data_IF_975289591538
#
_entry.id   IF_975289591538
#
_cell.length_a   1.000
_cell.length_b   1.000
_cell.length_c   1.000
_cell.angle_alpha   90.00
_cell.angle_beta   90.00
_cell.angle_gamma   90.00
#
_symmetry.space_group_name_H-M   'P 1'
#
loop_
_entity.id
_entity.type
_entity.pdbx_description
1 polymer ?
#
# COMPACT_ATOMS: atom_id res chain seq x y z
N UNK A 1 7.44 -7.54 13.45
CA UNK A 1 6.44 -6.89 13.53
C UNK A 1 7.79 -5.57 14.18
N UNK A 2 7.34 -4.37 12.41
CA UNK A 2 8.40 -3.39 12.84
C UNK A 2 7.55 -1.75 12.99
N UNK A 3 7.40 -1.57 13.91
CA UNK A 3 6.95 -0.31 14.26
C UNK A 3 7.14 0.98 13.46
N UNK A 4 6.56 0.89 11.85
CA UNK A 4 7.19 2.01 10.86
C UNK A 4 5.71 2.09 10.23
N UNK A 5 5.70 3.22 9.51
CA UNK A 5 4.47 3.50 8.30
C UNK A 5 5.38 2.98 6.94
N UNK A 6 4.80 2.93 5.70
CA UNK A 6 5.59 2.52 4.55
C UNK A 6 4.90 3.98 3.50
N UNK A 7 5.51 4.30 2.89
CA UNK A 7 5.54 5.03 1.75
C UNK A 7 7.02 5.69 0.67
N UNK A 8 6.70 6.47 -0.52
CA UNK A 8 7.33 6.60 -1.37
C UNK A 8 9.02 6.64 -0.52
N UNK A 9 9.56 7.04 0.09
CA UNK A 9 10.66 7.65 0.98
C UNK A 9 11.02 7.20 2.06
N UNK A 10 12.54 7.07 2.78
CA UNK A 10 12.59 6.84 3.99
C UNK A 10 12.43 8.37 4.50
N UNK A 11 11.95 8.31 5.92
CA UNK A 11 11.79 9.23 6.67
C UNK A 11 11.58 9.22 8.05
N UNK A 12 10.62 10.24 8.57
CA UNK A 12 10.62 9.94 10.22
C UNK A 12 9.39 10.91 9.75
N UNK A 13 8.12 10.45 10.81
CA UNK A 13 7.05 10.40 10.53
C UNK A 13 5.88 10.97 12.08
N UNK A 14 5.48 12.17 12.09
CA UNK A 14 5.06 12.37 13.20
C UNK A 14 3.37 11.64 13.61
N UNK A 15 3.17 10.95 14.87
CA UNK A 15 1.87 10.34 14.94
C UNK A 15 1.52 10.52 17.10
N UNK A 16 0.51 10.16 17.16
CA UNK A 16 -0.23 11.00 18.07
C UNK A 16 0.40 9.49 18.87
N UNK A 17 0.71 9.62 20.25
CA UNK A 17 0.84 8.66 20.96
C UNK A 17 -0.40 7.39 21.31
N UNK A 18 -1.71 8.39 21.47
CA UNK A 18 -2.59 7.79 21.71
C UNK A 18 -3.68 8.32 20.92
N UNK A 19 -4.95 7.56 20.71
CA UNK A 19 -5.64 7.62 19.70
C UNK A 19 -6.98 7.16 20.36
N UNK A 20 -8.36 7.78 20.29
CA UNK A 20 -9.82 7.28 20.53
C UNK A 20 -9.77 6.18 20.09
N UNK A 21 -10.04 4.80 20.21
CA UNK A 21 -9.98 3.70 19.37
C UNK A 21 -11.08 3.46 18.37
N UNK A 22 -12.44 4.55 18.62
CA UNK A 22 -13.47 4.47 18.18
C UNK A 22 -12.85 5.72 16.73
N UNK A 23 -11.86 6.40 16.58
CA UNK A 23 -11.29 7.05 16.00
C UNK A 23 -10.49 6.98 14.86
N UNK A 24 -9.63 5.09 15.23
CA UNK A 24 -8.31 4.87 14.36
C UNK A 24 -9.01 4.23 13.31
N UNK A 25 -9.60 3.72 13.09
CA UNK A 25 -10.19 3.04 12.36
C UNK A 25 -10.28 4.05 10.66
N UNK A 26 -10.37 5.62 11.24
CA UNK A 26 -9.85 6.53 9.39
C UNK A 26 -8.86 7.52 9.84
N UNK A 27 -8.17 6.73 11.02
CA UNK A 27 -6.51 7.89 11.52
C UNK A 27 -5.89 7.82 10.04
N UNK A 28 -5.86 8.99 9.46
CA UNK A 28 -4.36 9.24 8.67
C UNK A 28 -3.25 10.21 9.32
N UNK A 29 -1.95 10.10 8.59
CA UNK A 29 -0.98 11.07 9.19
C UNK A 29 -1.38 12.60 9.08
N UNK A 30 -1.01 13.49 9.90
CA UNK A 30 -1.34 14.43 9.62
C UNK A 30 -0.26 15.30 10.05
N UNK A 31 0.93 15.17 10.05
CA UNK A 31 1.78 15.55 10.31
C UNK A 31 1.70 16.27 11.93
N UNK A 32 1.04 16.11 12.95
CA UNK A 32 0.85 16.58 13.89
C UNK A 32 1.09 15.20 15.31
N UNK A 33 1.63 15.35 15.97
CA UNK A 33 1.71 14.05 16.95
C UNK A 33 3.15 14.38 17.89
N UNK A 34 3.10 13.59 18.78
CA UNK A 34 4.00 13.77 20.19
C UNK A 34 5.39 12.25 20.10
N UNK A 35 5.02 11.21 19.29
CA UNK A 35 5.92 10.49 18.21
C UNK A 35 6.30 10.30 17.48
N UNK A 36 7.65 10.18 17.31
CA UNK A 36 8.43 9.93 16.06
C UNK A 36 8.07 8.69 15.49
N UNK A 37 8.02 8.16 14.47
CA UNK A 37 7.60 6.52 13.95
C UNK A 37 8.64 7.05 12.59
N UNK A 38 9.53 5.60 12.38
CA UNK A 38 10.01 5.48 10.98
C UNK A 38 9.27 5.48 9.82
N UNK A 39 9.22 5.90 8.56
CA UNK A 39 8.71 5.40 7.70
C UNK A 39 9.45 5.04 6.47
N UNK A 40 9.59 3.99 6.00
CA UNK A 40 10.05 3.45 5.17
C UNK A 40 9.59 3.21 3.58
N UNK A 41 10.42 3.28 2.81
CA UNK A 41 10.21 2.69 1.25
C UNK A 41 10.08 1.56 1.40
N UNK A 42 9.58 1.17 -0.12
CA UNK A 42 9.92 -0.58 -0.20
C UNK A 42 11.36 -0.98 -0.48
N UNK A 43 12.24 -0.16 -0.66
CA UNK A 43 13.43 -0.54 -0.73
C UNK A 43 14.16 -0.44 0.55
N UNK A 44 13.74 0.27 1.35
CA UNK A 44 14.26 0.39 3.09
C UNK A 44 13.70 -0.91 3.76
N UNK A 45 12.39 -1.15 3.51
CA UNK A 45 11.61 -2.63 3.78
C UNK A 45 12.16 -4.00 3.51
N UNK A 46 12.87 -3.50 2.16
CA UNK A 46 13.62 -5.80 1.91
C UNK A 46 14.43 -5.27 2.53
N UNK A 47 15.34 -4.34 3.07
CA UNK A 47 16.27 -4.35 3.85
C UNK A 47 16.39 -4.54 4.99
N UNK A 48 15.18 -4.84 5.91
CA UNK A 48 14.83 -5.08 7.22
C UNK A 48 14.18 -6.60 7.09
N UNK A 49 14.05 -7.32 6.12
CA UNK A 49 13.24 -9.01 5.90
C UNK A 49 14.04 -9.48 5.27
N UNK A 50 14.42 -10.79 5.46
CA UNK A 50 14.90 -12.03 5.17
C UNK A 50 13.79 -12.12 3.90
N UNK A 51 14.81 -12.48 2.25
CA UNK A 51 13.96 -13.27 1.54
C UNK A 51 12.82 -12.41 1.31
N UNK A 52 12.56 -11.32 0.81
CA UNK A 52 11.47 -11.19 0.45
C UNK A 52 10.54 -11.40 -0.88
N UNK A 53 9.58 -11.90 -0.25
CA UNK A 53 8.91 -12.97 -1.73
C UNK A 53 7.35 -12.42 -1.75
N UNK A 54 6.47 -11.65 -1.09
CA UNK A 54 4.84 -11.19 -0.94
C UNK A 54 4.65 -10.09 -0.31
N UNK A 55 4.80 -8.76 -1.48
CA UNK A 55 4.14 -7.65 -0.69
C UNK A 55 2.64 -7.53 -1.11
N UNK A 56 1.74 -8.09 0.67
CA UNK A 56 0.26 -7.52 0.49
C UNK A 56 0.19 -5.80 1.33
N UNK A 57 -0.52 -4.97 0.20
CA UNK A 57 -1.13 -3.84 0.68
C UNK A 57 -2.53 -3.87 0.87
N UNK A 58 -2.90 -3.49 2.26
CA UNK A 58 -4.60 -3.14 2.70
C UNK A 58 -4.14 -1.84 2.93
N UNK A 59 -4.76 -0.93 2.51
CA UNK A 59 -5.16 0.68 3.20
C UNK A 59 -5.90 1.13 2.11
N UNK A 60 -6.26 2.28 2.85
CA UNK A 60 -7.17 2.76 2.31
C UNK A 60 -6.73 4.12 1.58
N UNK A 61 -5.95 3.85 -0.08
CA UNK A 61 -5.48 4.72 -0.61
C UNK A 61 -3.88 4.83 -1.03
N UNK A 62 -3.39 4.12 0.47
CA UNK A 62 -1.73 4.30 -0.09
C UNK A 62 -1.02 3.45 -0.89
N UNK A 63 -1.51 2.16 -1.40
CA UNK A 63 -0.93 1.69 -2.28
C UNK A 63 -0.68 2.56 -3.69
N UNK A 64 -1.71 3.54 -3.90
CA UNK A 64 -1.14 4.53 -5.16
C UNK A 64 0.26 5.40 -4.51
N UNK A 65 0.30 5.24 -3.68
CA UNK A 65 1.71 6.18 -3.41
C UNK A 65 2.81 5.30 -3.23
N UNK A 66 2.81 3.60 -2.68
CA UNK A 66 4.08 3.65 -2.97
C UNK A 66 4.02 2.25 -4.18
N UNK A 67 2.60 2.44 -4.59
CA UNK A 67 3.40 1.53 -6.46
C UNK A 67 3.78 2.54 -7.43
N UNK A 68 2.89 3.35 -7.38
CA UNK A 68 3.45 4.93 -8.74
C UNK A 68 4.44 5.41 -8.24
N UNK A 69 5.17 5.85 -6.82
CA UNK A 69 6.80 6.61 -6.29
C UNK A 69 7.54 5.03 -5.88
N UNK A 70 7.53 4.38 -6.24
CA UNK A 70 8.62 3.25 -5.70
C UNK A 70 9.58 3.17 -7.09
N UNK A 71 10.65 2.85 -6.92
CA UNK A 71 11.99 2.70 -8.04
C UNK A 71 11.96 1.87 -8.65
N UNK A 72 11.92 0.92 -7.52
CA UNK A 72 11.50 -0.62 -7.84
C UNK A 72 11.20 -1.66 -6.77
N UNK A 73 9.62 -2.33 -7.10
CA UNK A 73 8.87 -3.15 -6.13
C UNK A 73 9.71 -4.16 -5.56
N UNK A 74 10.41 -5.42 -6.16
CA UNK A 74 10.98 -6.08 -5.59
C UNK A 74 10.61 -7.36 -4.67
N UNK A 75 9.06 -7.36 -5.02
CA UNK A 75 8.65 -8.61 -4.87
C UNK A 75 8.45 -9.99 -5.85
N UNK A 76 8.93 -11.14 -5.17
CA UNK A 76 8.11 -11.85 -6.39
C UNK A 76 6.20 -11.89 -6.63
N UNK A 77 5.68 -11.79 -5.51
CA UNK A 77 4.24 -11.48 -5.74
C UNK A 77 3.55 -9.87 -5.03
N UNK A 78 2.63 -9.68 -5.34
CA UNK A 78 2.35 -8.53 -5.25
C UNK A 78 0.70 -8.70 -4.77
N UNK A 79 0.22 -8.13 -3.80
CA UNK A 79 -1.11 -8.25 -3.55
C UNK A 79 -1.87 -7.12 -3.02
N UNK A 80 -2.84 -6.55 -3.81
CA UNK A 80 -3.17 -4.92 -3.19
C UNK A 80 -5.33 -4.97 -3.39
N UNK A 81 -5.47 -4.45 -2.63
CA UNK A 81 -6.85 -4.04 -2.11
C UNK A 81 -6.82 -2.67 -3.04
N UNK A 82 -7.46 -2.32 -3.68
CA UNK A 82 -7.85 -0.66 -4.38
C UNK A 82 -8.70 -0.05 -3.75
N UNK A 83 -8.66 1.14 -3.41
CA UNK A 83 -9.65 1.87 -3.13
C UNK A 83 -9.27 3.51 -3.67
N UNK A 84 -9.93 3.34 -5.09
CA UNK A 84 -10.31 4.56 -6.26
C UNK A 84 -10.76 5.24 -5.58
N UNK A 85 -12.11 5.18 -5.12
CA UNK A 85 -12.78 6.54 -4.68
C UNK A 85 -12.13 7.08 -3.84
N UNK A 86 -11.03 6.54 -2.80
CA UNK A 86 -10.66 7.70 -2.01
C UNK A 86 -9.11 8.62 -2.78
N UNK A 87 -8.71 8.28 -3.96
CA UNK A 87 -7.53 8.60 -4.60
C UNK A 87 -7.67 9.19 -5.58
N UNK A 88 -8.80 8.72 -6.37
CA UNK A 88 -9.25 9.31 -7.77
C UNK A 88 -8.43 8.41 -8.78
N UNK A 89 -7.45 7.84 -8.34
CA UNK A 89 -6.57 7.19 -9.27
C UNK A 89 -7.59 5.74 -9.49
N UNK A 90 -7.33 5.32 -10.82
CA UNK A 90 -7.20 4.09 -11.31
C UNK A 90 -6.73 2.84 -11.20
N UNK A 91 -7.12 1.68 -10.82
CA UNK A 91 -5.94 0.00 -10.69
C UNK A 91 -5.51 0.31 -11.97
N UNK A 92 -6.13 0.32 -12.72
CA UNK A 92 -5.25 0.02 -14.43
C UNK A 92 -4.43 0.90 -14.58
N UNK A 93 -3.91 2.27 -13.76
CA UNK A 93 -2.51 2.67 -13.84
C UNK A 93 -1.42 2.04 -13.12
N UNK A 94 -2.30 1.47 -11.85
CA UNK A 94 -1.15 0.67 -11.00
C UNK A 94 -0.83 -0.76 -11.65
N UNK A 95 -1.42 -1.21 -12.31
CA UNK A 95 -1.39 -2.12 -13.35
C UNK A 95 -0.51 -2.15 -14.62
N UNK A 96 -0.44 -0.99 -14.84
CA UNK A 96 0.13 -0.52 -16.28
C UNK A 96 1.73 -0.28 -15.50
N UNK A 97 1.62 0.12 -14.42
CA UNK A 97 3.07 0.88 -13.92
C UNK A 97 3.80 -0.68 -12.92
N UNK A 98 2.92 -1.51 -12.74
CA UNK A 98 3.41 -3.23 -12.18
C UNK A 98 3.64 -3.95 -13.95
N UNK A 99 2.82 -3.84 -14.51
CA UNK A 99 3.19 -4.94 -15.85
C UNK A 99 4.28 -3.86 -16.76
N UNK A 100 5.07 -2.70 -16.37
CA UNK A 100 6.18 -2.06 -17.14
C UNK A 100 7.18 -2.68 -16.64
N UNK A 101 7.21 -2.68 -15.07
CA UNK A 101 8.34 -3.58 -14.42
C UNK A 101 8.38 -4.95 -15.01
N UNK A 102 7.69 -5.71 -15.84
CA UNK A 102 7.63 -7.16 -15.88
C UNK A 102 6.79 -7.96 -15.32
N UNK A 103 5.79 -7.61 -14.21
CA UNK A 103 4.84 -8.17 -13.30
C UNK A 103 3.62 -8.62 -14.83
N UNK A 104 3.09 -9.85 -14.29
CA UNK A 104 1.40 -10.25 -14.93
C UNK A 104 0.60 -10.26 -13.88
N UNK A 105 -0.51 -8.89 -13.94
CA UNK A 105 -1.14 -8.65 -12.76
C UNK A 105 -2.59 -9.46 -13.36
N UNK A 106 -3.37 -9.43 -12.36
CA UNK A 106 -5.04 -10.13 -12.09
C UNK A 106 -5.76 -9.26 -11.71
N UNK A 107 -6.80 -8.68 -12.12
CA UNK A 107 -7.53 -7.86 -10.91
C UNK A 107 -9.10 -8.39 -10.87
N UNK A 108 -9.42 -9.13 -9.50
CA UNK A 108 -10.60 -9.69 -9.32
C UNK A 108 -11.73 -8.71 -8.84
N UNK A 109 -12.72 -8.73 -9.29
CA UNK A 109 -13.90 -7.34 -8.18
C UNK A 109 -14.43 -8.52 -7.19
N UNK A 110 -14.39 -7.57 -6.01
CA UNK A 110 -15.21 -7.65 -5.01
C UNK A 110 -16.66 -7.75 -4.75
N UNK A 111 -17.42 -9.21 -5.41
CA UNK A 111 -19.07 -9.00 -5.16
C UNK A 111 -19.56 -8.47 -3.79
N UNK A 112 -19.95 -7.77 -3.58
CA UNK A 112 -20.89 -7.06 -2.30
C UNK A 112 -22.30 -7.79 -2.62
N UNK A 113 -22.95 -7.94 -1.58
CA UNK A 113 -24.63 -8.70 -1.22
C UNK A 113 -25.32 -7.53 -1.70
N UNK A 114 -24.95 -6.71 -2.75
CA UNK A 114 -26.02 -5.87 -2.95
C UNK A 114 -25.91 -5.23 -4.54
N UNK A 115 -25.14 -5.45 -4.90
CA UNK A 115 -24.75 -5.97 -6.71
C UNK A 115 -24.11 -4.39 -7.39
N UNK A 116 -23.24 -3.51 -6.03
CA UNK A 116 -22.19 -2.57 -6.64
C UNK A 116 -20.94 -3.22 -6.56
N UNK A 117 -20.13 -3.40 -7.51
CA UNK A 117 -18.87 -4.22 -8.04
C UNK A 117 -17.83 -2.39 -7.62
N UNK A 118 -17.63 -2.94 -6.43
CA UNK A 118 -15.83 -2.43 -6.63
C UNK A 118 -14.82 -3.75 -6.92
N UNK A 119 -13.70 -2.65 -7.59
CA UNK A 119 -12.68 -3.67 -7.70
C UNK A 119 -12.18 -4.08 -6.51
N UNK A 120 -11.90 -5.19 -6.05
CA UNK A 120 -11.65 -5.81 -4.96
C UNK A 120 -10.18 -6.34 -4.55
N UNK A 121 -9.71 -7.22 -5.58
CA UNK A 121 -8.09 -7.30 -5.14
C UNK A 121 -7.25 -7.52 -6.42
N UNK A 122 -6.16 -6.78 -6.20
CA UNK A 122 -5.04 -7.06 -7.87
C UNK A 122 -4.10 -8.03 -7.33
N UNK A 123 -3.49 -9.20 -7.96
CA UNK A 123 -2.77 -9.76 -7.65
C UNK A 123 -1.83 -9.60 -9.06
N UNK A 124 -0.80 -9.94 -8.76
CA UNK A 124 0.56 -9.85 -9.82
C UNK A 124 1.80 -10.60 -9.21
N UNK A 125 2.32 -11.05 -10.43
CA UNK A 125 3.40 -12.21 -10.02
C UNK A 125 4.74 -11.69 -11.22
N UNK A 126 5.43 -11.92 -10.80
CA UNK A 126 6.80 -11.53 -11.73
C UNK A 126 7.08 -12.73 -12.54
N UNK A 127 7.19 -13.10 -14.12
CA UNK A 127 7.79 -13.47 -14.80
C UNK A 127 8.64 -13.58 -15.58
#
# INVERSE_FOLDING_TARGET
LINAGVGSKDSMIRVPSTIDLDKSGGFHVTGEGDVEVPLYSLKGMRELVKDPYLLKIDCEGCEVDVIMNSDEIGFEKIIFEHHAFLTGVSYKKLIKKLEEEGYKCTARQAQRTAGISYLGIVSCENR
#
